data_IF_153311239025
#
_entry.id   IF_153311239025
#
_cell.length_a   1.000
_cell.length_b   1.000
_cell.length_c   1.000
_cell.angle_alpha   90.00
_cell.angle_beta   90.00
_cell.angle_gamma   90.00
#
_symmetry.space_group_name_H-M   'P 1'
#
loop_
_entity.id
_entity.type
_entity.pdbx_description
1 polymer ?
#
# COMPACT_ATOMS: atom_id res chain seq x y z
N UNK A 1 -18.01 -2.76 3.55
CA UNK A 1 -17.63 -2.55 5.19
C UNK A 1 -16.33 -2.06 5.63
N UNK A 2 -16.23 -1.32 6.54
CA UNK A 2 -14.08 -1.28 6.61
C UNK A 2 -14.12 -1.74 8.51
N UNK A 3 -13.47 -2.26 8.65
CA UNK A 3 -13.16 -2.64 10.49
C UNK A 3 -11.56 -1.65 10.89
N UNK A 4 -11.47 -0.66 11.12
CA UNK A 4 -10.25 -0.27 12.04
C UNK A 4 -9.37 0.47 10.42
N UNK A 5 -10.06 1.14 10.00
CA UNK A 5 -10.43 1.89 8.89
C UNK A 5 -11.07 3.02 8.36
N UNK A 6 -10.89 3.88 7.61
CA UNK A 6 -11.97 5.19 7.24
C UNK A 6 -12.70 4.44 6.04
N UNK A 7 -14.27 4.65 6.42
CA UNK A 7 -14.80 4.41 5.66
C UNK A 7 -14.85 4.66 3.77
N UNK A 8 -14.57 6.29 3.91
CA UNK A 8 -14.47 7.30 2.68
C UNK A 8 -12.94 7.14 2.22
N UNK A 9 -12.31 6.96 2.87
CA UNK A 9 -10.90 6.67 1.95
C UNK A 9 -11.02 5.41 1.57
N UNK A 10 -11.73 4.24 1.64
CA UNK A 10 -11.71 2.83 1.28
C UNK A 10 -12.52 3.02 -0.20
N UNK A 11 -13.80 3.83 0.05
CA UNK A 11 -14.52 4.50 -1.33
C UNK A 11 -13.79 5.32 -2.18
N UNK A 12 -12.45 5.89 -1.81
CA UNK A 12 -12.10 6.69 -2.70
C UNK A 12 -10.83 5.73 -3.21
N UNK A 13 -10.24 4.60 -2.29
CA UNK A 13 -9.22 3.95 -3.03
C UNK A 13 -9.92 2.77 -4.34
N UNK A 14 -11.03 2.38 -3.86
CA UNK A 14 -11.79 1.54 -4.88
C UNK A 14 -11.80 2.50 -6.06
N UNK A 15 -12.63 3.42 -5.97
CA UNK A 15 -12.67 4.52 -7.20
C UNK A 15 -11.59 4.51 -8.10
N UNK A 16 -10.36 4.50 -7.41
CA UNK A 16 -9.32 4.95 -8.20
C UNK A 16 -8.49 3.73 -8.80
N UNK A 17 -8.69 2.34 -8.05
CA UNK A 17 -8.32 1.28 -8.79
C UNK A 17 -9.28 0.62 -9.68
N UNK A 18 -10.39 1.17 -9.39
CA UNK A 18 -11.97 1.17 -10.64
C UNK A 18 -11.08 1.97 -12.09
N UNK A 19 -10.77 3.24 -11.76
CA UNK A 19 -10.85 4.46 -12.57
C UNK A 19 -9.35 3.88 -13.79
N UNK A 20 -8.52 3.92 -12.52
CA UNK A 20 -7.08 3.79 -13.22
C UNK A 20 -6.83 2.24 -13.58
N UNK A 21 -6.85 1.19 -13.14
CA UNK A 21 -6.33 -0.12 -12.85
C UNK A 21 -7.43 -0.88 -13.85
N UNK A 22 -9.02 -0.36 -14.26
CA UNK A 22 -9.88 -0.83 -14.78
C UNK A 22 -10.01 -2.12 -14.32
N UNK A 23 -10.61 -2.52 -12.57
CA UNK A 23 -10.72 -3.54 -12.37
C UNK A 23 -12.20 -2.94 -11.95
N UNK A 24 -13.05 -3.80 -12.19
CA UNK A 24 -14.85 -3.47 -12.20
C UNK A 24 -14.79 -4.06 -10.41
N UNK A 25 -15.32 -3.15 -9.38
CA UNK A 25 -15.30 -3.09 -8.36
C UNK A 25 -16.60 -2.73 -7.77
N UNK A 26 -17.38 -1.87 -8.57
CA UNK A 26 -18.54 -1.41 -8.42
C UNK A 26 -19.75 -2.51 -7.86
N UNK A 27 -19.60 -3.37 -8.50
CA UNK A 27 -20.35 -4.96 -8.56
C UNK A 27 -19.99 -6.08 -7.30
N UNK A 28 -18.99 -5.31 -6.24
CA UNK A 28 -18.31 -6.20 -5.99
C UNK A 28 -18.32 -5.86 -3.91
N UNK A 29 -18.90 -6.54 -3.41
CA UNK A 29 -18.96 -6.74 -1.90
C UNK A 29 -17.47 -6.31 -1.31
N UNK A 30 -17.14 -5.34 -1.06
CA UNK A 30 -15.55 -5.34 -0.09
C UNK A 30 -15.69 -5.10 0.92
N UNK A 31 -15.31 -5.63 1.85
CA UNK A 31 -14.44 -6.21 2.93
C UNK A 31 -13.25 -5.87 3.77
N UNK A 32 -12.78 -4.63 4.08
CA UNK A 32 -11.24 -4.85 5.37
C UNK A 32 -11.63 -4.58 6.61
N UNK A 33 -10.45 -5.50 6.97
CA UNK A 33 -10.18 -5.81 8.22
C UNK A 33 -8.86 -5.26 8.56
N UNK A 34 -8.38 -4.73 9.87
CA UNK A 34 -7.38 -4.59 9.85
C UNK A 34 -6.77 -5.27 11.01
N UNK A 35 -5.97 -6.64 10.81
CA UNK A 35 -5.74 -7.56 11.99
C UNK A 35 -4.92 -7.21 13.11
N UNK A 36 -5.10 -7.45 14.36
CA UNK A 36 -4.86 -7.51 15.72
C UNK A 36 -5.61 -6.45 15.93
N UNK A 37 -6.77 -5.40 15.46
CA UNK A 37 -7.78 -4.94 16.18
C UNK A 37 -7.58 -3.65 16.25
N UNK A 38 -6.38 -3.18 15.56
CA UNK A 38 -5.79 -1.47 15.18
C UNK A 38 -6.45 -0.90 14.70
N UNK A 39 -6.64 0.34 14.83
CA UNK A 39 -7.42 1.65 14.13
C UNK A 39 -5.88 2.14 13.08
N UNK A 40 -6.11 2.34 11.97
CA UNK A 40 -5.03 3.06 11.14
C UNK A 40 -6.29 3.94 10.86
N UNK A 41 -5.19 5.36 11.01
CA UNK A 41 -5.44 6.81 10.85
C UNK A 41 -4.41 7.45 10.55
N UNK A 42 -3.80 7.34 9.05
CA UNK A 42 -2.61 7.79 8.65
C UNK A 42 -2.84 7.56 6.68
N UNK A 43 -2.39 8.73 6.39
CA UNK A 43 -2.58 8.20 4.67
C UNK A 43 -1.51 7.35 4.31
N UNK A 44 -0.32 7.02 5.26
CA UNK A 44 0.47 6.02 4.46
C UNK A 44 0.01 4.30 4.58
N UNK A 45 -1.30 4.18 5.27
CA UNK A 45 -1.59 2.92 4.95
C UNK A 45 -3.12 2.52 3.09
N UNK A 46 -3.09 3.92 2.79
CA UNK A 46 -4.33 3.64 0.93
C UNK A 46 -3.00 2.71 0.60
N UNK A 47 -1.51 2.84 0.35
CA UNK A 47 -1.00 1.64 -1.15
C UNK A 47 -1.28 0.67 -0.35
N UNK A 48 -0.93 0.37 0.71
CA UNK A 48 -1.10 -1.46 1.45
C UNK A 48 -2.95 -2.09 1.53
N UNK A 49 -3.88 -0.77 1.54
CA UNK A 49 -5.04 -0.87 1.05
C UNK A 49 -5.54 -1.38 -0.04
N UNK A 50 -4.93 -0.46 -1.01
CA UNK A 50 -4.86 -0.36 -2.41
C UNK A 50 -4.69 -2.04 -3.16
N UNK A 51 -3.32 -2.26 -2.66
CA UNK A 51 -2.75 -3.83 -2.81
C UNK A 51 -3.25 -5.13 -2.16
N UNK A 52 -4.12 -4.84 -1.19
CA UNK A 52 -5.15 -5.73 -0.28
C UNK A 52 -5.72 -5.82 -1.26
N UNK A 53 -6.83 -5.01 -1.45
CA UNK A 53 -7.97 -4.94 -2.66
C UNK A 53 -7.78 -6.07 -3.92
N UNK A 54 -6.22 -4.88 -4.55
CA UNK A 54 -6.07 -5.72 -6.27
C UNK A 54 -5.72 -6.76 -5.59
N UNK A 55 -5.20 -7.36 -4.47
CA UNK A 55 -5.22 -8.73 -4.22
C UNK A 55 -6.02 -10.02 -4.41
N UNK A 56 -6.88 -9.51 -3.03
CA UNK A 56 -8.02 -10.25 -3.33
C UNK A 56 -9.04 -10.32 -4.32
N UNK A 57 -9.39 -9.48 -5.11
CA UNK A 57 -10.12 -9.04 -6.41
C UNK A 57 -9.20 -10.06 -7.48
N UNK A 58 -7.90 -10.26 -7.58
CA UNK A 58 -7.41 -10.73 -8.91
C UNK A 58 -6.98 -12.32 -8.03
N UNK A 59 -7.26 -12.69 -7.07
CA UNK A 59 -6.92 -14.31 -6.48
C UNK A 59 -5.27 -14.22 -6.63
N UNK A 60 -4.66 -13.54 -6.61
CA UNK A 60 -3.11 -12.91 -6.18
C UNK A 60 -2.35 -12.77 -5.20
N UNK A 61 -1.54 -13.25 -4.48
CA UNK A 61 -0.60 -13.24 -3.33
C UNK A 61 -0.10 -12.64 -3.22
N UNK A 62 0.00 -11.88 -2.14
CA UNK A 62 1.12 -10.89 -1.92
C UNK A 62 2.54 -11.81 -1.62
N UNK A 63 3.75 -11.30 -1.11
CA UNK A 63 4.61 -11.70 -0.65
C UNK A 63 4.95 -11.64 0.99
N UNK A 64 5.13 -13.18 1.66
CA UNK A 64 4.80 -12.68 3.30
C UNK A 64 5.84 -11.66 3.86
N UNK A 65 6.75 -11.47 3.21
CA UNK A 65 8.14 -10.35 3.90
C UNK A 65 7.99 -8.79 2.74
N UNK A 66 6.77 -8.99 2.11
CA UNK A 66 7.22 -7.32 1.93
C UNK A 66 6.33 -6.36 2.81
N UNK A 67 6.76 -5.19 2.88
CA UNK A 67 6.17 -4.25 3.36
C UNK A 67 5.42 -3.24 2.06
N UNK A 68 4.53 -2.45 2.10
CA UNK A 68 3.57 -1.55 1.20
C UNK A 68 3.27 -0.46 2.24
N UNK A 69 3.55 0.77 1.83
CA UNK A 69 3.10 1.75 2.59
C UNK A 69 3.21 3.29 1.29
N UNK A 70 2.37 4.15 1.11
CA UNK A 70 2.13 5.19 0.76
C UNK A 70 0.82 5.78 0.64
N UNK A 71 0.12 7.08 0.19
CA UNK A 71 -0.48 7.71 0.09
C UNK A 71 -1.22 7.76 -1.50
N UNK A 72 -2.13 7.50 -1.37
CA UNK A 72 -2.80 7.41 -3.05
C UNK A 72 -3.88 8.40 -3.46
N UNK A 73 -3.15 8.99 -4.09
CA UNK A 73 -3.67 10.37 -4.78
C UNK A 73 -4.92 9.61 -5.79
N UNK A 74 -5.84 10.45 -6.11
CA UNK A 74 -6.81 10.13 -7.40
C UNK A 74 -6.40 10.15 -8.60
N UNK A 75 -5.45 10.83 -9.01
CA UNK A 75 -4.90 10.48 -10.18
C UNK A 75 -4.12 8.92 -10.27
N UNK A 76 -4.04 8.11 -8.90
CA UNK A 76 -3.29 6.64 -9.12
C UNK A 76 -1.81 7.07 -8.99
N UNK A 77 -1.81 8.43 -8.37
CA UNK A 77 -0.41 8.66 -8.31
C UNK A 77 -0.25 8.34 -6.70
N UNK A 78 1.22 7.79 -6.06
CA UNK A 78 1.89 7.52 -4.81
C UNK A 78 2.44 8.46 -4.91
N UNK A 79 1.95 8.87 -3.46
CA UNK A 79 2.50 10.64 -2.84
C UNK A 79 3.64 10.15 -1.43
N UNK A 80 4.25 10.91 -1.06
CA UNK A 80 5.51 11.08 -0.22
C UNK A 80 4.73 10.72 1.15
N UNK A 81 5.09 10.18 2.11
CA UNK A 81 4.55 10.00 3.46
C UNK A 81 5.83 10.63 4.35
N UNK A 82 5.71 10.68 5.71
CA UNK A 82 6.51 11.00 7.14
C UNK A 82 7.20 10.02 7.62
N UNK A 83 8.05 10.00 7.95
CA UNK A 83 9.30 9.37 8.68
C UNK A 83 9.50 7.91 8.06
N UNK A 84 10.13 7.80 6.73
CA UNK A 84 10.05 6.81 5.99
C UNK A 84 11.44 5.78 6.84
N UNK A 85 12.60 6.66 6.78
CA UNK A 85 13.59 6.00 7.24
C UNK A 85 13.25 4.93 8.65
N UNK A 86 12.49 5.26 9.94
CA UNK A 86 12.34 5.01 11.15
C UNK A 86 10.91 3.38 10.47
N UNK A 87 9.92 3.89 9.69
CA UNK A 87 9.21 3.13 8.84
C UNK A 87 10.13 1.56 8.54
N UNK A 88 11.22 2.42 7.63
CA UNK A 88 12.27 1.47 7.16
C UNK A 88 12.97 0.11 7.99
N UNK A 89 13.66 0.61 8.81
CA UNK A 89 14.69 0.31 10.01
C UNK A 89 13.41 -0.50 10.63
N UNK A 90 12.63 -0.07 11.07
CA UNK A 90 11.58 -1.12 11.83
C UNK A 90 11.01 -2.67 11.22
N UNK A 91 10.65 -2.10 10.08
CA UNK A 91 10.24 -3.32 8.74
C UNK A 91 11.79 -4.26 8.61
N UNK A 92 12.87 -3.38 8.87
CA UNK A 92 13.92 -4.81 8.68
C UNK A 92 14.23 -5.58 9.86
N UNK A 93 14.10 -4.12 10.97
CA UNK A 93 14.16 -5.38 12.70
C UNK A 93 13.36 -6.47 12.60
N UNK A 94 12.21 -6.10 12.37
CA UNK A 94 11.04 -7.17 12.33
C UNK A 94 11.40 -8.44 11.29
N UNK A 95 12.36 -8.52 10.13
CA UNK A 95 12.51 -9.44 9.93
C UNK A 95 12.11 -9.35 7.92
N UNK A 96 11.58 -8.29 7.85
CA UNK A 96 10.58 -8.08 6.39
C UNK A 96 11.90 -7.88 5.51
N UNK A 97 12.06 -8.39 4.08
CA UNK A 97 12.99 -8.21 3.16
C UNK A 97 13.23 -7.31 2.46
N UNK A 98 11.43 -6.28 2.10
CA UNK A 98 11.58 -5.75 0.97
C UNK A 98 10.32 -4.74 1.14
N UNK A 99 10.34 -3.74 0.85
CA UNK A 99 9.77 -2.62 0.64
C UNK A 99 9.62 -1.58 -0.01
N UNK A 100 7.98 -1.65 -0.50
CA UNK A 100 7.44 -0.42 -1.80
C UNK A 100 6.79 0.39 -1.10
N UNK A 101 7.59 1.82 -1.15
CA UNK A 101 7.60 2.94 -0.63
C UNK A 101 7.10 4.01 -2.12
N UNK A 102 6.64 4.77 -1.89
CA UNK A 102 6.84 6.26 -2.76
C UNK A 102 8.11 6.82 -3.05
N UNK A 103 8.26 6.74 -4.68
CA UNK A 103 9.59 6.94 -5.03
C UNK A 103 10.31 8.46 -4.56
N UNK A 104 8.89 9.55 -4.34
CA UNK A 104 9.48 10.77 -3.89
C UNK A 104 9.85 10.73 -2.40
N UNK A 105 9.60 9.63 -1.45
CA UNK A 105 10.17 9.25 -0.08
C UNK A 105 11.40 8.22 -0.29
N UNK A 106 12.31 8.33 -1.23
CA UNK A 106 13.70 8.11 -1.10
C UNK A 106 14.64 9.23 -1.02
N UNK A 107 14.55 10.47 -1.19
CA UNK A 107 15.07 11.65 -1.03
C UNK A 107 15.58 11.84 0.33
N UNK A 108 16.87 12.07 0.67
CA UNK A 108 17.12 12.68 1.81
C UNK A 108 17.50 11.48 3.02
N UNK A 109 17.62 10.50 2.80
CA UNK A 109 18.03 9.59 3.96
C UNK A 109 18.66 8.60 2.94
N UNK A 110 19.15 7.59 3.74
CA UNK A 110 19.93 6.80 2.82
C UNK A 110 19.41 4.73 3.63
N UNK A 111 18.80 3.84 2.70
CA UNK A 111 18.24 2.94 3.18
C UNK A 111 19.64 2.06 3.65
N UNK A 112 19.23 1.32 4.91
CA UNK A 112 20.02 0.34 5.78
C UNK A 112 20.48 -1.04 4.81
N UNK A 113 21.76 -1.28 4.62
CA UNK A 113 21.84 -2.61 3.91
C UNK A 113 21.06 -3.78 4.15
N UNK A 114 20.64 -5.07 3.17
CA UNK A 114 19.79 -6.08 3.46
C UNK A 114 18.62 -5.68 3.64
N UNK A 115 18.15 -4.56 2.79
CA UNK A 115 16.63 -4.61 2.84
C UNK A 115 16.19 -4.34 1.48
N UNK A 116 15.52 -4.93 0.31
CA UNK A 116 15.28 -4.54 -0.79
C UNK A 116 14.53 -3.08 -0.30
N UNK A 117 14.89 -2.26 -1.36
CA UNK A 117 13.75 -0.71 -1.12
C UNK A 117 13.23 -0.52 -2.98
N UNK A 118 11.57 -1.19 -3.27
CA UNK A 118 10.89 -0.52 -4.85
C UNK A 118 10.68 0.68 -4.36
N UNK A 119 10.96 2.03 -5.07
CA UNK A 119 9.82 3.05 -4.94
C UNK A 119 9.28 3.16 -6.14
N UNK A 120 7.80 3.61 -6.24
CA UNK A 120 6.86 3.53 -7.00
C UNK A 120 6.22 4.73 -6.70
N UNK A 121 5.98 5.16 -8.04
CA UNK A 121 4.95 6.50 -8.34
C UNK A 121 3.73 6.62 -8.88
N UNK A 122 3.07 4.96 -9.14
CA UNK A 122 2.16 4.97 -9.37
C UNK A 122 1.41 3.19 -8.96
N UNK A 123 -0.28 3.81 -8.45
CA UNK A 123 -1.14 2.07 -8.13
C UNK A 123 -0.52 1.34 -9.10
N UNK A 124 -0.47 1.45 -10.52
CA UNK A 124 0.34 0.54 -11.22
C UNK A 124 1.59 -0.18 -11.03
N UNK A 125 2.19 0.57 -10.90
CA UNK A 125 4.14 0.29 -10.56
C UNK A 125 3.58 -0.45 -8.76
N UNK A 126 2.81 -0.04 -8.09
CA UNK A 126 3.06 -0.85 -6.80
C UNK A 126 2.18 -2.21 -6.97
N UNK A 127 1.24 -2.47 -7.30
CA UNK A 127 0.40 -3.78 -8.59
C UNK A 127 1.45 -4.78 -8.83
N UNK A 128 2.14 -3.76 -9.49
CA UNK A 128 2.89 -5.33 -10.68
C UNK A 128 4.18 -5.46 -9.73
N UNK A 129 4.71 -4.77 -8.70
CA UNK A 129 5.95 -4.71 -7.25
C UNK A 129 5.66 -6.18 -6.55
N UNK A 130 3.64 -6.06 -6.13
CA UNK A 130 3.60 -6.73 -4.87
C UNK A 130 3.09 -7.74 -5.30
N UNK A 131 2.01 -8.20 -6.67
CA UNK A 131 1.64 -9.24 -6.61
C UNK A 131 1.69 -10.41 -7.69
N UNK A 132 2.14 -11.29 -7.30
CA UNK A 132 2.87 -12.70 -7.99
C UNK A 132 1.94 -13.53 -8.51
#
# INVERSE_FOLDING_TARGET
MATGFDHNRLSLIIAVLEKRMGMFLLNQDAYLNIAGGVKLDEPAVDLAVAVSIASSFRDQPTQPFDVVFGEVGLTGEVRGVARVDQRVREAQKLGFKRIILPHKSLKGWTPPAGIEIIGVNTVAEALSAALV
#
